data_IF_234593127919
#
_entry.id   IF_234593127919
#
_cell.length_a   1.000
_cell.length_b   1.000
_cell.length_c   1.000
_cell.angle_alpha   90.00
_cell.angle_beta   90.00
_cell.angle_gamma   90.00
#
_symmetry.space_group_name_H-M   'P 1'
#
loop_
_entity.id
_entity.type
_entity.pdbx_description
1 polymer ?
#
# COMPACT_ATOMS: atom_id res chain seq x y z
N UNK A 1 32.10 38.02 6.81
CA UNK A 1 30.64 37.15 6.61
C UNK A 1 29.20 37.61 7.01
N UNK A 2 28.30 36.98 5.89
CA UNK A 2 27.32 37.02 5.48
C UNK A 2 26.33 37.16 7.03
N UNK A 3 25.75 37.51 7.32
CA UNK A 3 24.48 36.60 8.61
C UNK A 3 23.65 36.32 8.01
N UNK A 4 23.79 34.89 8.15
CA UNK A 4 22.46 34.11 7.99
C UNK A 4 21.05 34.31 8.16
N UNK A 5 20.17 34.62 6.81
CA UNK A 5 18.59 34.83 7.16
C UNK A 5 18.30 34.07 7.93
N UNK A 6 17.88 34.68 9.22
CA UNK A 6 16.53 33.41 9.76
C UNK A 6 15.81 33.22 9.23
N UNK A 7 15.11 31.70 9.71
CA UNK A 7 14.15 31.02 8.51
C UNK A 7 13.21 32.09 9.27
N UNK A 8 11.98 32.82 8.90
CA UNK A 8 11.13 32.96 8.77
C UNK A 8 10.12 31.67 9.11
N UNK A 9 9.34 31.50 9.88
CA UNK A 9 8.33 31.25 10.15
C UNK A 9 7.34 30.85 9.71
N UNK A 10 6.58 30.49 8.28
CA UNK A 10 5.46 30.39 7.43
C UNK A 10 4.52 29.82 8.03
N UNK A 11 3.38 30.27 8.36
CA UNK A 11 2.19 29.91 9.28
C UNK A 11 1.83 28.49 7.77
N UNK A 12 1.69 27.37 8.17
CA UNK A 12 1.49 26.51 6.90
C UNK A 12 0.00 25.83 7.49
N UNK A 13 -1.18 25.59 6.16
CA UNK A 13 -2.07 24.72 7.06
C UNK A 13 -2.30 23.67 5.98
N UNK A 14 -2.71 22.66 6.92
CA UNK A 14 -2.40 20.95 6.03
C UNK A 14 -3.77 20.73 6.61
N UNK A 15 -4.20 20.10 5.41
CA UNK A 15 -5.37 19.42 5.01
C UNK A 15 -5.73 18.14 6.19
N UNK A 16 -6.96 17.74 6.23
CA UNK A 16 -7.18 16.89 7.47
C UNK A 16 -6.63 14.99 7.20
N UNK A 17 -6.34 14.85 5.72
CA UNK A 17 -6.04 13.78 5.41
C UNK A 17 -4.58 13.88 5.13
N UNK A 18 -3.94 15.14 5.18
CA UNK A 18 -2.41 15.21 5.23
C UNK A 18 -1.92 15.30 6.72
N UNK A 19 -2.56 16.19 7.53
CA UNK A 19 -2.53 15.63 9.17
C UNK A 19 -2.56 14.24 9.57
N UNK A 20 -3.18 13.70 9.10
CA UNK A 20 -3.67 12.13 9.50
C UNK A 20 -1.77 11.25 8.96
N UNK A 21 -2.05 11.48 7.61
CA UNK A 21 -0.88 10.83 7.01
C UNK A 21 0.26 11.58 7.58
N UNK A 22 0.90 12.30 8.23
CA UNK A 22 1.79 12.84 8.96
C UNK A 22 1.82 12.11 10.37
N UNK A 23 0.72 11.80 11.06
CA UNK A 23 0.79 11.51 12.46
C UNK A 23 -0.02 10.00 12.24
N UNK A 24 0.93 9.05 11.82
CA UNK A 24 -0.17 7.84 11.35
C UNK A 24 -0.24 7.23 12.91
N UNK A 25 0.60 7.05 13.75
CA UNK A 25 0.95 6.44 15.03
C UNK A 25 -0.74 6.96 15.87
N UNK A 26 -1.40 8.35 15.69
CA UNK A 26 -2.46 8.94 16.43
C UNK A 26 -3.64 7.75 15.93
N UNK A 27 -3.77 7.64 14.84
CA UNK A 27 -5.01 6.30 14.82
C UNK A 27 -4.94 5.32 14.47
N UNK A 28 -3.94 4.56 15.29
CA UNK A 28 -2.92 3.21 15.07
C UNK A 28 -2.49 2.29 14.11
N UNK A 29 -1.66 3.08 13.40
CA UNK A 29 -1.53 2.75 12.35
C UNK A 29 0.64 2.95 12.45
N UNK A 30 0.83 2.67 13.37
CA UNK A 30 2.46 2.95 13.58
C UNK A 30 3.06 1.30 13.41
N UNK A 31 2.63 0.30 13.72
CA UNK A 31 3.13 -0.80 13.20
C UNK A 31 2.78 -1.86 12.06
N UNK A 32 3.30 -2.38 11.48
CA UNK A 32 2.33 -3.42 10.15
C UNK A 32 1.65 -4.31 10.97
N UNK A 33 1.85 -4.98 12.35
CA UNK A 33 0.77 -6.05 12.55
C UNK A 33 -0.04 -5.20 13.04
N UNK A 34 -0.12 -4.00 13.52
CA UNK A 34 -1.15 -2.61 14.00
C UNK A 34 -1.72 -2.67 13.28
N UNK A 35 -1.30 -2.15 12.04
CA UNK A 35 -2.10 -1.43 10.66
C UNK A 35 -2.92 -2.84 10.47
N UNK A 36 -2.91 -3.80 10.23
CA UNK A 36 -3.75 -4.86 9.77
C UNK A 36 -4.52 -4.90 10.65
N UNK A 37 -4.51 -5.74 12.05
CA UNK A 37 -5.44 -6.05 12.99
C UNK A 37 -6.26 -4.50 13.26
N UNK A 38 -5.78 -3.32 12.99
CA UNK A 38 -6.56 -2.06 12.99
C UNK A 38 -7.68 -1.77 11.60
N UNK A 39 -6.84 -2.25 10.73
CA UNK A 39 -7.98 -2.27 10.01
C UNK A 39 -9.53 -3.00 9.69
N UNK A 40 -8.44 -4.21 10.49
CA UNK A 40 -10.36 -5.39 10.40
C UNK A 40 -10.80 -4.93 11.00
N UNK A 41 -10.17 -4.38 12.69
CA UNK A 41 -11.11 -3.98 13.07
C UNK A 41 -12.35 -2.66 13.18
N UNK A 42 -11.49 -1.31 12.48
CA UNK A 42 -12.19 -0.56 11.98
C UNK A 42 -13.25 -0.77 10.47
N UNK A 43 -13.37 -1.91 10.45
CA UNK A 43 -14.02 -2.35 8.85
C UNK A 43 -14.97 -2.93 9.43
N UNK A 44 -14.81 -4.07 10.77
CA UNK A 44 -16.08 -5.08 11.13
C UNK A 44 -16.52 -4.16 11.93
N UNK A 45 -16.52 -3.29 13.02
CA UNK A 45 -16.87 -2.42 13.70
C UNK A 45 -18.30 -1.38 12.71
N UNK A 46 -17.65 -0.94 11.52
CA UNK A 46 -18.79 -0.31 10.95
C UNK A 46 -19.47 -1.37 10.37
N UNK A 47 -18.93 -2.33 10.06
CA UNK A 47 -20.25 -3.94 9.45
C UNK A 47 -21.37 -3.66 10.88
N UNK A 48 -20.79 -4.52 11.74
CA UNK A 48 -21.59 -4.10 13.18
C UNK A 48 -22.70 -3.09 13.06
N UNK A 49 -22.29 -2.18 13.25
CA UNK A 49 -23.28 -1.00 13.32
C UNK A 49 -23.93 -0.39 12.21
N UNK A 50 -23.95 -0.94 11.16
CA UNK A 50 -24.22 -1.33 9.81
C UNK A 50 -25.57 -1.72 10.60
N UNK A 51 -25.36 -3.51 10.06
CA UNK A 51 -26.24 -4.08 10.73
C UNK A 51 -27.26 -3.57 11.67
N UNK A 52 -26.66 -3.94 12.77
CA UNK A 52 -27.66 -2.80 13.86
C UNK A 52 -28.37 -1.40 13.97
N UNK A 53 -28.03 -0.91 12.74
CA UNK A 53 -28.86 0.72 12.66
C UNK A 53 -29.97 0.02 11.85
N UNK A 54 -30.20 -1.29 11.27
CA UNK A 54 -31.12 -1.62 10.45
C UNK A 54 -31.88 -3.02 11.19
N UNK A 55 -31.66 -2.97 12.51
CA UNK A 55 -31.73 -4.18 13.48
C UNK A 55 -31.84 -5.69 12.42
N UNK A 56 -31.03 -5.54 12.28
CA UNK A 56 -30.47 -7.17 11.61
C UNK A 56 -29.09 -7.97 12.36
N UNK A 57 -29.57 -9.29 12.02
CA UNK A 57 -28.71 -10.00 13.18
C UNK A 57 -27.32 -9.85 11.51
N UNK A 58 -26.18 -9.59 12.25
CA UNK A 58 -25.01 -9.17 11.74
C UNK A 58 -24.46 -10.60 10.69
N UNK A 59 -24.02 -10.84 9.61
CA UNK A 59 -23.42 -11.65 8.90
C UNK A 59 -22.03 -11.27 8.08
N UNK A 60 -20.71 -11.27 8.60
CA UNK A 60 -19.79 -11.05 8.52
C UNK A 60 -18.82 -11.76 8.20
N UNK A 61 -18.15 -11.59 6.89
CA UNK A 61 -17.47 -12.33 6.17
C UNK A 61 -16.11 -11.44 6.13
N UNK A 62 -15.32 -12.12 6.45
CA UNK A 62 -13.94 -11.86 6.86
C UNK A 62 -12.74 -12.27 5.89
N UNK A 63 -12.12 -12.02 5.02
CA UNK A 63 -11.09 -12.16 4.26
C UNK A 63 -9.84 -11.31 4.15
N UNK A 64 -8.96 -12.13 4.47
CA UNK A 64 -7.06 -11.60 4.07
C UNK A 64 -5.96 -12.41 3.68
N UNK A 65 -5.68 -12.11 2.10
CA UNK A 65 -5.25 -12.93 1.65
C UNK A 65 -3.87 -11.93 1.25
N UNK A 66 -2.60 -12.83 1.26
CA UNK A 66 -1.26 -12.23 1.29
C UNK A 66 -0.73 -12.11 -0.50
N UNK A 67 -0.75 -10.82 -0.65
CA UNK A 67 0.00 -10.08 -2.24
C UNK A 67 1.52 -10.27 -1.90
N UNK A 68 2.18 -11.14 -2.80
CA UNK A 68 3.07 -11.05 -2.90
C UNK A 68 3.62 -9.64 -3.77
N UNK A 69 5.06 -9.24 -3.52
CA UNK A 69 5.75 -8.57 -4.22
C UNK A 69 5.34 -8.16 -5.54
N UNK A 70 5.73 -8.97 -6.35
CA UNK A 70 5.89 -9.02 -7.71
C UNK A 70 4.23 -8.89 -8.43
N UNK A 71 3.00 -9.73 -7.58
CA UNK A 71 1.87 -9.16 -7.66
C UNK A 71 0.99 -7.97 -7.50
N UNK A 72 1.73 -7.21 -6.11
CA UNK A 72 1.74 -6.01 -6.26
C UNK A 72 2.22 -4.78 -7.12
N UNK A 73 3.34 -5.19 -7.73
CA UNK A 73 4.08 -4.35 -8.93
C UNK A 73 3.41 -4.45 -10.10
N UNK A 74 3.03 -5.52 -10.85
CA UNK A 74 2.02 -5.97 -11.83
C UNK A 74 0.72 -4.97 -11.78
N UNK A 75 0.16 -5.05 -10.19
CA UNK A 75 -1.10 -4.33 -10.06
C UNK A 75 -1.03 -2.91 -9.94
N UNK A 76 0.78 -2.16 -9.48
CA UNK A 76 0.63 -0.99 -9.87
C UNK A 76 1.16 0.07 -11.30
N UNK A 77 1.26 -1.31 -12.11
CA UNK A 77 2.01 -1.28 -13.74
C UNK A 77 3.04 -1.03 -13.26
N UNK A 78 4.15 -1.05 -12.47
CA UNK A 78 5.75 -1.46 -12.57
C UNK A 78 6.00 -2.68 -12.71
N UNK A 79 5.33 -3.14 -13.97
CA UNK A 79 6.21 -4.23 -14.18
C UNK A 79 7.59 -4.21 -14.50
N UNK A 80 8.77 -4.87 -14.22
CA UNK A 80 10.25 -5.32 -14.43
C UNK A 80 10.32 -4.31 -16.56
N UNK A 81 10.39 -3.51 -16.27
CA UNK A 81 10.96 -2.93 -18.02
C UNK A 81 12.22 -3.44 -17.54
N UNK A 82 12.43 -4.22 -18.21
CA UNK A 82 13.93 -4.28 -18.73
C UNK A 82 14.36 -3.26 -19.43
N UNK A 83 15.51 -2.68 -18.97
CA UNK A 83 16.15 -1.54 -19.73
C UNK A 83 16.46 -1.74 -20.98
N UNK A 84 16.05 -1.55 -22.05
CA UNK A 84 15.88 -1.93 -23.88
C UNK A 84 17.10 -1.44 -23.93
N UNK A 85 17.29 0.10 -23.27
CA UNK A 85 18.27 0.98 -24.00
C UNK A 85 19.64 1.06 -22.60
N UNK A 86 20.23 0.31 -22.19
CA UNK A 86 21.19 0.55 -21.29
C UNK A 86 22.09 1.86 -21.46
N UNK A 87 22.27 2.53 -23.00
CA UNK A 87 23.09 3.23 -23.01
C UNK A 87 22.23 4.66 -23.21
N UNK A 88 21.00 4.84 -23.15
CA UNK A 88 20.27 6.34 -22.91
C UNK A 88 20.81 6.62 -21.33
N UNK A 89 21.25 5.53 -20.56
CA UNK A 89 20.96 5.82 -19.10
C UNK A 89 22.66 5.96 -18.40
N UNK A 90 23.72 6.03 -19.22
CA UNK A 90 25.01 5.88 -18.91
C UNK A 90 25.55 7.43 -18.29
N UNK A 91 24.37 8.22 -18.46
CA UNK A 91 24.40 9.92 -18.22
C UNK A 91 24.67 9.62 -16.58
N UNK A 92 26.23 10.26 -16.32
CA UNK A 92 26.91 10.13 -14.91
C UNK A 92 27.21 9.34 -14.31
N UNK A 93 28.17 8.56 -14.35
CA UNK A 93 28.75 7.29 -13.72
C UNK A 93 30.23 8.12 -14.13
N UNK A 94 30.47 8.15 -12.04
CA UNK A 94 31.30 8.74 -11.99
C UNK A 94 32.80 8.21 -12.30
N UNK A 95 34.17 8.07 -12.87
CA UNK A 95 35.17 7.05 -13.11
C UNK A 95 35.03 6.51 -11.79
N UNK A 96 35.41 6.78 -10.32
CA UNK A 96 35.33 6.14 -9.40
C UNK A 96 34.54 5.05 -9.46
N UNK A 97 33.45 5.37 -9.63
CA UNK A 97 32.00 4.47 -9.62
C UNK A 97 32.65 3.24 -10.60
N UNK A 98 32.29 3.68 -12.03
CA UNK A 98 32.91 3.26 -12.94
C UNK A 98 34.42 1.94 -12.67
N UNK A 99 35.32 2.29 -11.87
CA UNK A 99 36.37 1.40 -11.81
C UNK A 99 35.79 0.33 -11.11
N UNK A 100 35.16 0.77 -9.86
CA UNK A 100 34.36 -0.17 -8.60
C UNK A 100 33.51 -1.13 -9.35
N UNK A 101 32.61 -0.81 -10.09
CA UNK A 101 31.66 -1.54 -11.49
C UNK A 101 32.59 -2.58 -11.81
N UNK A 102 33.36 -2.23 -12.78
CA UNK A 102 34.53 -2.71 -13.56
C UNK A 102 34.84 -3.88 -13.02
N UNK A 103 35.45 -3.50 -11.32
CA UNK A 103 35.93 -4.45 -10.87
C UNK A 103 35.26 -5.70 -9.85
N UNK A 104 34.07 -4.73 -9.32
CA UNK A 104 32.78 -6.19 -9.10
C UNK A 104 32.72 -7.16 -9.91
N UNK A 105 32.62 -6.91 -11.87
CA UNK A 105 32.35 -7.31 -12.68
C UNK A 105 32.89 -8.80 -12.60
N UNK A 106 34.23 -7.89 -12.76
CA UNK A 106 35.37 -9.16 -12.57
C UNK A 106 36.04 -10.08 -11.74
N UNK A 107 36.17 -9.45 -10.92
CA UNK A 107 35.65 -10.94 -9.41
C UNK A 107 34.21 -11.09 -9.90
N UNK A 108 33.12 -10.98 -10.00
CA UNK A 108 32.03 -11.97 -9.87
C UNK A 108 31.97 -13.08 -11.04
N UNK A 109 32.60 -12.47 -12.22
CA UNK A 109 32.95 -13.22 -13.70
C UNK A 109 33.90 -14.17 -13.16
N UNK A 110 34.83 -14.14 -12.54
CA UNK A 110 36.29 -15.01 -12.01
C UNK A 110 35.92 -16.15 -11.09
N UNK A 111 34.71 -15.75 -9.92
CA UNK A 111 34.06 -16.31 -9.18
C UNK A 111 33.05 -17.34 -9.74
N UNK A 112 32.02 -16.92 -10.95
CA UNK A 112 31.30 -18.16 -11.56
C UNK A 112 32.07 -19.24 -12.57
N UNK A 113 33.28 -18.58 -13.30
CA UNK A 113 34.55 -19.52 -13.89
C UNK A 113 34.54 -20.41 -13.03
N UNK A 114 35.52 -20.42 -11.92
CA UNK A 114 36.20 -21.02 -10.82
C UNK A 114 34.69 -22.12 -10.26
N UNK A 115 33.52 -21.77 -10.32
CA UNK A 115 32.32 -22.49 -9.84
C UNK A 115 31.92 -23.52 -11.36
N UNK A 116 32.05 -22.87 -12.11
CA UNK A 116 31.96 -23.47 -13.66
C UNK A 116 32.75 -24.93 -13.55
N UNK A 117 34.14 -24.78 -13.47
CA UNK A 117 34.80 -25.51 -13.47
C UNK A 117 34.88 -26.91 -12.50
N UNK A 118 34.63 -26.29 -11.00
CA UNK A 118 34.63 -27.34 -9.77
C UNK A 118 33.54 -28.24 -9.91
N UNK A 119 32.19 -27.89 -10.67
CA UNK A 119 30.77 -28.43 -11.19
C UNK A 119 31.30 -29.40 -12.39
N UNK A 120 32.18 -29.11 -13.56
CA UNK A 120 32.14 -29.25 -14.87
C UNK A 120 30.94 -28.91 -15.73
N UNK A 121 30.61 -27.75 -15.26
CA UNK A 121 29.17 -27.11 -15.96
C UNK A 121 29.96 -26.04 -17.25
N UNK A 122 29.39 -25.77 -18.12
CA UNK A 122 29.48 -24.45 -19.09
C UNK A 122 29.30 -23.05 -18.19
N UNK A 123 29.97 -22.24 -18.28
CA UNK A 123 29.83 -21.03 -17.37
C UNK A 123 28.47 -20.20 -17.69
N UNK A 124 27.60 -20.31 -18.76
CA UNK A 124 26.68 -19.86 -19.20
C UNK A 124 25.59 -20.63 -18.70
N UNK A 125 25.82 -21.98 -18.20
CA UNK A 125 24.77 -22.39 -17.64
C UNK A 125 24.96 -22.21 -15.98
N UNK A 126 25.76 -21.78 -15.43
CA UNK A 126 26.35 -21.78 -13.83
C UNK A 126 25.52 -19.99 -13.88
N UNK A 127 25.84 -19.37 -14.53
CA UNK A 127 25.64 -17.85 -14.92
C UNK A 127 23.67 -18.00 -14.65
N UNK A 128 23.33 -18.75 -15.88
CA UNK A 128 21.65 -18.51 -16.11
C UNK A 128 21.08 -19.05 -14.43
N UNK A 129 21.85 -20.15 -14.11
CA UNK A 129 21.15 -20.57 -12.45
C UNK A 129 21.38 -19.87 -11.64
N UNK A 130 22.77 -18.79 -11.77
CA UNK A 130 23.09 -17.70 -10.14
C UNK A 130 22.14 -16.93 -10.85
N UNK A 131 21.73 -16.16 -11.93
CA UNK A 131 20.67 -15.26 -12.44
C UNK A 131 18.88 -15.45 -11.66
N UNK A 132 19.02 -17.16 -12.13
CA UNK A 132 17.25 -17.54 -11.51
C UNK A 132 17.19 -18.08 -10.20
N UNK A 133 18.47 -18.05 -9.40
CA UNK A 133 18.45 -18.21 -8.39
C UNK A 133 18.40 -16.63 -7.05
N UNK A 134 18.61 -15.97 -8.22
CA UNK A 134 19.26 -14.30 -7.76
C UNK A 134 17.55 -13.72 -8.01
N UNK A 135 16.61 -14.14 -8.82
CA UNK A 135 15.42 -13.82 -8.91
C UNK A 135 14.59 -14.58 -7.97
N UNK A 136 14.87 -15.88 -8.01
CA UNK A 136 13.67 -16.91 -6.90
C UNK A 136 14.42 -16.23 -5.86
N UNK A 137 15.08 -15.34 -5.08
CA UNK A 137 16.10 -15.11 -3.60
C UNK A 137 15.50 -13.35 -3.66
N UNK A 138 15.35 -12.84 -4.36
CA UNK A 138 14.14 -11.03 -5.12
C UNK A 138 12.76 -11.60 -4.27
N UNK A 139 12.57 -12.98 -4.70
CA UNK A 139 10.70 -13.06 -3.97
C UNK A 139 10.77 -13.78 -2.77
N UNK A 140 12.18 -13.93 -1.67
CA UNK A 140 11.82 -15.12 -0.98
C UNK A 140 12.34 -14.37 0.08
N UNK A 141 13.21 -12.83 0.38
CA UNK A 141 13.03 -12.30 0.88
C UNK A 141 12.21 -12.03 2.12
N UNK A 142 11.66 -11.85 3.82
CA UNK A 142 10.80 -11.41 4.34
C UNK A 142 11.15 -9.77 3.94
N UNK A 143 10.63 -9.28 3.09
CA UNK A 143 10.35 -7.64 2.77
C UNK A 143 8.85 -7.27 3.40
N UNK A 144 8.71 -6.11 3.16
CA UNK A 144 7.65 -5.79 3.18
C UNK A 144 6.44 -7.13 2.86
N UNK A 145 5.14 -7.70 3.62
CA UNK A 145 4.27 -8.54 3.46
C UNK A 145 3.24 -7.57 3.18
N UNK A 146 2.36 -8.00 2.06
CA UNK A 146 1.32 -6.83 1.58
C UNK A 146 0.04 -7.66 1.70
N UNK A 147 -1.24 -7.07 2.42
CA UNK A 147 -2.74 -7.86 2.48
C UNK A 147 -3.50 -7.07 1.78
N UNK A 148 -4.49 -8.11 1.05
CA UNK A 148 -5.76 -7.37 0.42
C UNK A 148 -6.58 -8.26 2.05
N UNK A 149 -7.09 -7.12 2.13
CA UNK A 149 -8.53 -7.28 3.55
C UNK A 149 -9.80 -6.84 2.60
N UNK A 150 -10.59 -8.13 2.63
CA UNK A 150 -12.17 -7.88 2.13
C UNK A 150 -12.93 -7.80 3.43
N UNK A 151 -13.84 -7.11 3.53
CA UNK A 151 -15.15 -7.05 4.58
C UNK A 151 -16.53 -7.41 3.87
N UNK A 152 -17.07 -8.18 3.87
CA UNK A 152 -18.93 -7.89 3.48
C UNK A 152 -19.61 -8.09 4.38
N UNK A 153 -20.72 -7.44 4.98
CA UNK A 153 -21.42 -7.35 5.66
C UNK A 153 -23.01 -7.26 5.18
N UNK A 154 -23.86 -7.77 5.47
CA UNK A 154 -25.36 -7.46 5.49
C UNK A 154 -26.26 -6.20 6.12
N UNK A 155 -25.65 -5.33 6.15
CA UNK A 155 -25.73 -4.21 6.98
C UNK A 155 -27.05 -3.24 5.48
N UNK A 156 -27.14 -2.27 6.47
CA UNK A 156 -27.90 -0.61 5.64
C UNK A 156 -27.59 -0.58 4.34
N UNK A 157 -26.01 -0.95 4.01
CA UNK A 157 -25.71 -0.52 3.07
C UNK A 157 -25.41 1.08 3.02
N UNK A 158 -24.95 1.71 1.84
CA UNK A 158 -24.56 3.21 2.01
C UNK A 158 -25.05 3.86 0.51
N UNK A 159 -25.77 4.89 0.02
CA UNK A 159 -26.53 5.46 -0.46
C UNK A 159 -25.14 5.72 -1.79
N UNK A 160 -25.87 5.92 -3.08
CA UNK A 160 -24.64 5.40 -3.93
C UNK A 160 -23.83 7.28 -4.17
N UNK A 161 -24.34 8.33 -4.08
CA UNK A 161 -24.16 9.22 -4.24
C UNK A 161 -23.13 9.76 -3.11
N UNK A 162 -23.63 9.13 -1.85
CA UNK A 162 -23.17 9.50 -0.36
C UNK A 162 -21.49 8.60 -0.26
N UNK A 163 -21.28 7.76 -0.84
CA UNK A 163 -19.99 6.90 -1.19
C UNK A 163 -18.78 7.37 -1.37
N UNK A 164 -18.25 8.48 -2.29
CA UNK A 164 -17.30 9.17 -2.27
C UNK A 164 -16.99 10.17 -0.64
N UNK A 165 -17.97 10.65 -0.35
CA UNK A 165 -18.20 11.95 0.82
C UNK A 165 -17.78 10.81 1.83
N UNK A 166 -18.65 9.64 2.15
CA UNK A 166 -18.32 8.79 3.36
C UNK A 166 -17.22 8.09 3.37
N UNK A 167 -16.54 7.87 2.64
CA UNK A 167 -15.37 7.37 2.97
C UNK A 167 -14.04 7.80 2.27
N UNK A 168 -14.36 9.02 1.44
CA UNK A 168 -12.74 9.77 0.70
C UNK A 168 -12.79 11.15 1.84
N UNK A 169 -13.73 11.68 1.97
CA UNK A 169 -13.45 12.57 3.25
C UNK A 169 -13.25 12.80 4.02
N UNK A 170 -12.24 13.02 4.95
CA UNK A 170 -11.88 12.92 6.44
C UNK A 170 -12.55 13.56 7.41
N UNK A 171 -12.87 12.99 8.22
CA UNK A 171 -13.61 13.92 9.58
C UNK A 171 -15.36 13.61 8.58
N UNK A 172 -15.83 13.51 7.93
CA UNK A 172 -17.30 12.81 7.69
C UNK A 172 -17.56 11.24 8.23
N UNK A 173 -19.05 11.98 8.36
CA UNK A 173 -19.57 10.52 9.30
C UNK A 173 -21.36 10.93 9.38
N UNK A 174 -21.61 9.37 9.84
CA UNK A 174 -23.05 9.34 9.87
C UNK A 174 -23.63 8.98 11.51
N UNK A 175 -22.04 9.19 12.15
CA UNK A 175 -22.11 8.59 13.52
C UNK A 175 -22.14 10.28 14.42
N UNK A 176 -22.41 10.90 14.18
CA UNK A 176 -22.34 12.28 14.78
C UNK A 176 -23.56 12.59 15.71
N UNK A 177 -24.85 11.60 15.52
CA UNK A 177 -25.91 12.02 16.72
C UNK A 177 -25.41 11.24 17.87
N UNK A 178 -26.69 11.31 19.05
CA UNK A 178 -26.77 10.83 20.24
C UNK A 178 -26.92 8.92 20.31
N UNK A 179 -26.71 8.67 19.09
CA UNK A 179 -26.92 6.98 19.50
C UNK A 179 -25.58 6.54 19.37
N UNK A 180 -25.54 5.54 20.05
CA UNK A 180 -24.24 4.63 20.56
C UNK A 180 -24.01 3.76 19.62
N UNK A 181 -22.66 4.30 19.53
CA UNK A 181 -22.34 3.36 18.28
C UNK A 181 -20.52 2.88 19.20
N UNK A 182 -19.93 1.90 17.72
CA UNK A 182 -18.58 1.63 18.59
C UNK A 182 -17.63 2.96 17.90
N UNK A 183 -17.77 3.24 16.75
CA UNK A 183 -17.01 4.57 16.16
C UNK A 183 -17.68 5.86 16.47
N UNK A 184 -16.75 6.96 16.82
CA UNK A 184 -17.06 8.15 17.46
C UNK A 184 -16.68 9.22 16.00
N UNK A 185 -15.56 9.29 15.99
CA UNK A 185 -14.93 10.35 15.21
C UNK A 185 -15.09 10.24 13.79
N UNK A 186 -15.80 9.58 12.66
CA UNK A 186 -15.45 8.99 11.57
C UNK A 186 -14.44 8.78 10.72
N UNK A 187 -13.05 8.53 11.32
CA UNK A 187 -12.19 8.74 10.99
C UNK A 187 -11.57 7.39 10.59
N UNK A 188 -11.82 5.94 11.52
CA UNK A 188 -10.70 4.89 11.75
C UNK A 188 -11.01 3.88 10.23
N UNK A 189 -11.70 3.98 9.59
CA UNK A 189 -12.04 3.08 8.47
C UNK A 189 -11.42 3.95 7.38
N UNK A 190 -11.61 4.95 7.41
CA UNK A 190 -10.85 6.26 6.26
C UNK A 190 -8.90 6.15 6.52
N UNK A 191 -8.80 6.18 7.87
CA UNK A 191 -7.12 5.52 8.16
C UNK A 191 -6.52 4.69 7.35
N UNK A 192 -7.15 3.41 7.83
CA UNK A 192 -7.19 2.09 6.94
C UNK A 192 -6.98 2.74 5.30
N UNK A 193 -8.05 3.30 5.02
CA UNK A 193 -7.85 3.94 3.22
C UNK A 193 -6.73 4.56 3.03
N UNK A 194 -6.40 5.37 3.90
CA UNK A 194 -5.24 6.70 3.47
C UNK A 194 -3.70 5.69 3.59
N UNK A 195 -3.84 5.00 4.63
CA UNK A 195 -2.66 4.02 5.06
C UNK A 195 -2.45 2.84 3.70
N UNK A 196 -3.68 2.46 3.30
CA UNK A 196 -3.08 1.60 2.18
C UNK A 196 -2.85 2.51 0.86
N UNK A 197 -3.26 3.51 0.64
CA UNK A 197 -3.03 4.42 -0.28
C UNK A 197 -1.35 4.51 -0.24
N UNK A 198 -1.16 5.14 0.95
CA UNK A 198 0.41 5.66 1.34
C UNK A 198 1.51 4.50 0.80
N UNK A 199 0.52 2.98 1.61
CA UNK A 199 1.93 2.03 1.43
C UNK A 199 1.53 1.72 -0.04
N UNK A 200 0.44 1.20 -0.65
CA UNK A 200 0.26 0.67 -1.76
C UNK A 200 0.27 1.30 -2.77
N UNK A 201 -0.30 2.28 -2.77
CA UNK A 201 -0.37 3.31 -4.04
C UNK A 201 -1.48 3.30 -5.25
N UNK A 202 -2.48 1.79 -4.59
CA UNK A 202 -2.96 1.36 -5.42
C UNK A 202 -4.69 1.79 -4.51
N UNK A 203 -5.68 2.44 -5.55
CA UNK A 203 -7.21 2.54 -5.28
C UNK A 203 -7.66 1.63 -4.44
N UNK A 204 -9.09 1.85 -3.99
CA UNK A 204 -10.03 0.75 -3.33
C UNK A 204 -10.81 0.40 -3.91
N UNK A 205 -11.76 -0.48 -4.00
CA UNK A 205 -12.87 -1.21 -4.15
C UNK A 205 -13.55 -1.12 -3.33
N UNK A 206 -15.16 -0.43 -3.96
CA UNK A 206 -16.22 -0.77 -2.52
C UNK A 206 -17.24 -1.09 -3.48
N UNK A 207 -17.80 -2.24 -2.78
CA UNK A 207 -19.31 -2.03 -3.44
C UNK A 207 -20.43 -2.24 -2.10
N UNK A 208 -21.16 -1.26 -2.47
CA UNK A 208 -22.41 -1.30 -1.24
C UNK A 208 -24.40 -1.72 -2.19
N UNK A 209 -24.85 -2.01 -1.39
CA UNK A 209 -26.53 -1.69 -2.00
C UNK A 209 -27.43 -1.25 -0.72
N UNK A 210 -28.28 -0.61 -1.20
CA UNK A 210 -29.31 -0.31 0.28
C UNK A 210 -30.84 -1.10 0.15
N UNK A 211 -31.74 -1.38 0.70
CA UNK A 211 -32.74 -2.20 0.68
C UNK A 211 -33.71 -1.68 -0.44
N UNK A 212 -33.46 -0.04 -0.36
CA UNK A 212 -34.73 0.51 -1.59
C UNK A 212 -33.96 0.64 -2.98
N UNK A 213 -33.07 0.46 -3.51
CA UNK A 213 -32.02 0.15 -4.67
C UNK A 213 -32.19 -0.51 -5.04
N UNK A 214 -32.70 -0.93 -6.48
CA UNK A 214 -32.44 -2.41 -7.49
C UNK A 214 -31.17 -2.67 -8.07
N UNK A 215 -29.86 -1.59 -7.86
CA UNK A 215 -28.88 -1.86 -8.45
C UNK A 215 -27.76 -1.66 -7.09
N UNK A 216 -26.88 -2.34 -7.47
CA UNK A 216 -25.55 -2.28 -6.81
C UNK A 216 -24.64 -1.48 -6.99
N UNK A 217 -24.47 -0.76 -6.30
CA UNK A 217 -22.91 0.33 -6.80
C UNK A 217 -21.71 -0.36 -6.49
N UNK A 218 -20.87 0.14 -7.65
CA UNK A 218 -19.34 -0.55 -7.44
C UNK A 218 -18.66 0.77 -7.90
N UNK A 219 -17.08 1.25 -6.45
CA UNK A 219 -16.67 2.42 -6.64
C UNK A 219 -14.84 1.63 -6.72
N UNK A 220 -13.97 2.37 -7.39
CA UNK A 220 -12.57 2.13 -7.66
C UNK A 220 -12.53 4.07 -6.95
N UNK A 221 -12.21 3.90 -5.57
CA UNK A 221 -11.97 5.17 -5.10
C UNK A 221 -10.61 5.12 -4.82
N UNK A 222 -9.80 6.60 -5.13
CA UNK A 222 -8.75 6.96 -4.64
C UNK A 222 -9.25 7.95 -3.94
N UNK A 223 -7.55 8.57 -2.94
CA UNK A 223 -7.96 9.61 -2.09
C UNK A 223 -6.77 10.30 -2.16
N UNK A 224 -6.92 11.70 -2.84
CA UNK A 224 -5.73 13.03 -2.87
C UNK A 224 -5.03 13.38 -1.35
N UNK A 225 -4.06 13.05 -0.96
CA UNK A 225 -3.52 13.50 0.65
C UNK A 225 -3.05 14.97 0.30
N UNK A 226 -3.07 15.26 -0.70
CA UNK A 226 -2.34 16.73 -0.95
C UNK A 226 -2.92 17.52 -1.39
N UNK A 227 -4.39 17.80 -1.50
CA UNK A 227 -5.45 18.59 -1.65
C UNK A 227 -6.93 18.34 -1.26
#
# INVERSE_FOLDING_TARGET
MAPKAAKKDELQQKSPAEFFADNKNIAGFDNPGKCLYTTVRELVENALDSAESISVLPEITITVEEVSKARLNRLRGVEHHDRIDEALYQDWESEDARRRRLAKEAKEKERLEKIATKKGEAAAAVERKASDAKRAKEGVGRGNLFYRVTVKDNGSGMPHKDIPDMLGRVLSGTKYGVKQTRGKFGLGAKMALIWSKMTTGLPFTISSATRRQDFRSHYILDIDIHR
#
